data_IF_207377273433
#
_entry.id   IF_207377273433
#
_cell.length_a   1.000
_cell.length_b   1.000
_cell.length_c   1.000
_cell.angle_alpha   90.00
_cell.angle_beta   90.00
_cell.angle_gamma   90.00
#
_symmetry.space_group_name_H-M   'P 1'
#
loop_
_entity.id
_entity.type
_entity.pdbx_description
1 polymer ?
#
# COMPACT_ATOMS: atom_id res chain seq x y z
N UNK A 1 -22.56 2.68 -5.10
CA UNK A 1 -22.74 3.61 -6.40
C UNK A 1 -21.26 4.19 -6.40
N UNK A 2 -21.28 4.33 -7.60
CA UNK A 2 -19.83 5.22 -7.94
C UNK A 2 -20.24 6.51 -8.52
N UNK A 3 -19.47 7.48 -8.11
CA UNK A 3 -19.22 9.06 -8.30
C UNK A 3 -18.48 9.15 -9.18
N UNK A 4 -18.60 9.44 -10.87
CA UNK A 4 -17.61 10.10 -11.79
C UNK A 4 -18.08 11.39 -11.92
N UNK A 5 -17.14 12.04 -11.48
CA UNK A 5 -16.83 13.54 -11.63
C UNK A 5 -15.06 13.66 -13.08
N UNK A 6 -15.80 14.67 -14.12
CA UNK A 6 -14.31 14.86 -15.03
C UNK A 6 -13.26 15.12 -14.10
N UNK A 7 -12.39 14.54 -14.04
CA UNK A 7 -10.70 15.31 -13.93
C UNK A 7 -10.84 14.10 -12.45
N UNK A 8 -12.28 13.33 -11.90
CA UNK A 8 -11.70 12.28 -10.76
C UNK A 8 -11.85 11.06 -10.58
N UNK A 9 -11.17 10.15 -10.09
CA UNK A 9 -11.48 9.32 -10.14
C UNK A 9 -12.01 8.78 -8.19
N UNK A 10 -13.19 8.24 -7.92
CA UNK A 10 -13.94 8.67 -6.46
C UNK A 10 -14.50 7.02 -6.03
N UNK A 11 -13.72 6.48 -4.90
CA UNK A 11 -14.29 5.15 -4.92
C UNK A 11 -14.40 4.97 -3.05
N UNK A 12 -15.66 4.04 -3.06
CA UNK A 12 -16.00 4.15 -1.51
C UNK A 12 -15.53 2.38 -1.08
N UNK A 13 -14.84 2.18 -0.39
CA UNK A 13 -13.97 0.99 0.07
C UNK A 13 -15.06 0.46 0.19
N UNK A 14 -16.18 0.06 0.66
CA UNK A 14 -16.98 -0.91 0.81
C UNK A 14 -17.64 -1.40 -0.45
N UNK A 15 -17.57 -0.10 -1.28
CA UNK A 15 -17.85 -1.26 -2.62
C UNK A 15 -17.17 -1.22 -3.52
N UNK A 16 -15.83 -1.51 -3.36
CA UNK A 16 -14.25 -2.38 -4.16
C UNK A 16 -14.37 -3.85 -3.90
N UNK A 17 -13.91 -4.33 -4.42
CA UNK A 17 -13.64 -5.97 -4.45
C UNK A 17 -12.08 -5.91 -3.77
N UNK A 18 -11.93 -7.27 -3.06
CA UNK A 18 -11.02 -7.42 -2.46
C UNK A 18 -9.96 -8.09 -3.80
N UNK A 19 -8.50 -7.52 -4.20
CA UNK A 19 -8.07 -8.44 -4.64
C UNK A 19 -6.80 -9.19 -4.13
N UNK A 20 -6.18 -10.24 -4.51
CA UNK A 20 -4.60 -10.66 -4.12
C UNK A 20 -3.68 -9.31 -3.72
N UNK A 21 -3.14 -9.58 -3.22
CA UNK A 21 -1.59 -8.09 -3.07
C UNK A 21 -0.62 -9.61 -2.37
N UNK A 22 0.15 -9.74 -3.38
CA UNK A 22 1.20 -10.64 -3.30
C UNK A 22 2.74 -9.87 -2.79
N UNK A 23 3.28 -10.50 -1.89
CA UNK A 23 4.69 -10.15 -1.46
C UNK A 23 5.30 -11.76 -1.43
N UNK A 24 6.80 -11.68 -0.90
CA UNK A 24 7.71 -12.88 -1.11
C UNK A 24 7.31 -13.50 0.38
N UNK A 25 6.23 -13.81 1.24
CA UNK A 25 5.88 -14.65 2.03
C UNK A 25 4.43 -13.76 3.11
N UNK A 26 3.55 -14.74 3.61
CA UNK A 26 2.44 -14.79 3.98
C UNK A 26 1.35 -13.90 3.17
N UNK A 27 0.13 -13.35 3.44
CA UNK A 27 -0.91 -13.18 2.93
C UNK A 27 -1.54 -11.67 3.20
N UNK A 28 -1.91 -11.20 2.22
CA UNK A 28 -2.20 -10.06 2.17
C UNK A 28 -3.81 -9.44 0.71
N UNK A 29 -4.23 -8.61 1.36
CA UNK A 29 -5.42 -8.30 0.35
C UNK A 29 -5.61 -6.44 -0.02
N UNK A 30 -6.00 -6.31 -1.74
CA UNK A 30 -5.62 -4.51 -1.38
C UNK A 30 -7.41 -4.38 -2.47
N UNK A 31 -7.70 -3.63 -1.95
CA UNK A 31 -8.71 -2.36 -2.88
C UNK A 31 -7.64 -1.20 -3.64
N UNK A 32 -8.21 -0.92 -4.41
CA UNK A 32 -7.84 -0.07 -5.57
C UNK A 32 -8.87 0.96 -5.56
N UNK A 33 -8.51 2.36 -4.77
CA UNK A 33 -9.37 3.32 -4.27
C UNK A 33 -9.08 4.34 -5.49
N UNK A 34 -8.26 4.76 -6.32
CA UNK A 34 -8.33 5.00 -7.41
C UNK A 34 -7.13 5.61 -8.05
N UNK A 35 -7.49 5.92 -9.32
CA UNK A 35 -5.69 6.16 -10.53
C UNK A 35 -6.42 7.51 -10.85
N UNK A 36 -4.85 8.15 -11.09
CA UNK A 36 -5.06 9.70 -11.80
C UNK A 36 -3.29 9.85 -12.60
N UNK A 37 -3.10 9.88 -13.10
CA UNK A 37 -1.91 10.44 -14.11
C UNK A 37 -0.92 9.10 -13.92
N UNK A 38 -1.35 7.89 -14.07
CA UNK A 38 -0.98 6.80 -13.92
C UNK A 38 -0.02 6.38 -12.62
N UNK A 39 -1.13 7.25 -11.28
CA UNK A 39 -0.78 6.68 -10.24
C UNK A 39 -1.84 5.77 -9.65
N UNK A 40 -1.40 4.93 -8.71
CA UNK A 40 -2.77 4.58 -7.90
C UNK A 40 -2.90 4.49 -6.90
N UNK A 41 -3.66 4.73 -5.70
CA UNK A 41 -4.26 4.87 -4.73
C UNK A 41 -4.88 3.63 -4.35
N UNK A 42 -4.07 2.52 -3.39
CA UNK A 42 -4.38 1.17 -3.28
C UNK A 42 -4.41 1.15 -1.53
N UNK A 43 -5.39 0.16 -1.18
CA UNK A 43 -5.78 -0.12 0.34
C UNK A 43 -5.79 -1.19 0.84
N UNK A 44 -4.19 -1.99 1.15
CA UNK A 44 -4.12 -2.73 1.24
C UNK A 44 -4.14 -2.95 3.13
N UNK A 45 -4.84 -4.61 3.43
CA UNK A 45 -4.84 -5.12 4.71
C UNK A 45 -4.09 -6.67 4.37
N UNK A 46 -2.87 -6.31 5.15
CA UNK A 46 -1.75 -7.36 5.22
C UNK A 46 -1.79 -8.21 6.65
N UNK A 47 -2.21 -9.71 6.40
CA UNK A 47 -1.91 -10.58 7.51
C UNK A 47 -0.99 -10.72 8.13
N UNK A 48 -0.89 -11.22 9.56
CA UNK A 48 0.34 -11.54 10.49
C UNK A 48 1.64 -12.51 9.52
N UNK A 49 2.75 -12.18 9.70
CA UNK A 49 3.43 -12.64 9.11
C UNK A 49 4.04 -12.26 7.53
N UNK A 50 2.95 -11.28 6.94
CA UNK A 50 3.19 -10.34 6.09
C UNK A 50 4.27 -9.75 5.33
N UNK A 51 5.15 -10.43 3.94
CA UNK A 51 6.30 -9.52 3.86
C UNK A 51 6.47 -8.98 2.37
N UNK A 52 6.57 -8.12 2.14
CA UNK A 52 6.56 -7.73 0.77
C UNK A 52 7.58 -8.12 0.15
N UNK A 53 8.18 -8.17 -1.40
CA UNK A 53 8.64 -8.36 -1.75
C UNK A 53 9.95 -7.72 -1.81
N UNK A 54 11.63 -7.59 -1.96
CA UNK A 54 12.59 -6.98 -2.33
C UNK A 54 12.02 -6.11 -3.67
N UNK A 55 12.09 -4.75 -3.88
CA UNK A 55 11.95 -4.32 -5.19
C UNK A 55 12.59 -2.70 -5.52
N UNK A 56 13.08 -2.08 -6.28
CA UNK A 56 13.61 -0.94 -6.50
C UNK A 56 12.46 -0.37 -7.45
N UNK A 57 12.42 1.43 -6.76
CA UNK A 57 11.37 2.06 -7.31
C UNK A 57 11.80 2.39 -8.00
N UNK A 58 11.31 2.84 -9.60
CA UNK A 58 11.52 3.31 -10.96
C UNK A 58 10.83 4.94 -10.10
N UNK A 59 9.92 4.83 -9.87
CA UNK A 59 9.27 6.00 -9.38
C UNK A 59 8.97 6.15 -7.85
N UNK A 60 8.42 7.37 -7.99
CA UNK A 60 8.67 8.07 -6.12
C UNK A 60 6.69 6.69 -5.46
N UNK A 61 7.04 6.68 -4.25
CA UNK A 61 5.74 5.62 -3.61
C UNK A 61 5.76 6.39 -2.12
N UNK A 62 4.85 6.13 -2.09
CA UNK A 62 4.29 7.13 -0.21
C UNK A 62 2.86 6.01 -0.01
N UNK A 63 3.27 5.88 1.49
CA UNK A 63 2.53 5.03 2.24
C UNK A 63 2.70 5.68 3.98
N UNK A 64 1.10 5.34 3.83
CA UNK A 64 0.28 6.13 5.41
C UNK A 64 -0.34 4.62 5.90
N UNK A 65 0.59 4.13 7.26
CA UNK A 65 -0.14 3.58 7.94
C UNK A 65 -1.50 3.77 8.71
N UNK A 66 -2.45 2.78 8.23
CA UNK A 66 -4.17 3.06 9.15
C UNK A 66 -4.42 2.49 10.11
N UNK A 67 -3.47 1.39 10.46
CA UNK A 67 -3.89 0.10 11.40
C UNK A 67 -2.74 -0.61 11.50
N UNK A 68 -2.16 -1.15 12.96
CA UNK A 68 -1.12 -2.24 13.24
C UNK A 68 0.35 -1.97 13.13
N UNK A 69 1.02 -2.74 12.97
CA UNK A 69 2.72 -2.07 13.09
C UNK A 69 3.42 -2.52 11.69
N UNK A 70 4.25 -1.88 10.69
CA UNK A 70 4.77 -2.62 10.34
C UNK A 70 6.33 -2.45 10.35
N UNK A 71 7.67 -3.17 10.00
CA UNK A 71 8.43 -3.29 10.09
C UNK A 71 9.04 -2.70 8.44
N UNK A 72 9.78 -1.81 8.22
CA UNK A 72 10.26 -0.96 7.03
C UNK A 72 11.72 -0.38 7.13
N UNK A 73 12.75 -1.37 6.12
CA UNK A 73 14.05 -0.97 6.29
C UNK A 73 14.52 -0.68 8.18
N UNK A 74 13.74 -2.01 8.68
CA UNK A 74 14.76 -1.97 10.31
C UNK A 74 13.57 -0.59 11.11
N UNK A 75 13.13 0.01 10.32
CA UNK A 75 12.19 1.24 11.12
C UNK A 75 10.71 0.62 11.61
N UNK A 76 10.44 0.50 12.66
CA UNK A 76 8.97 0.18 13.10
C UNK A 76 7.98 1.49 13.06
N UNK A 77 6.65 1.57 12.22
CA UNK A 77 6.16 2.23 12.40
C UNK A 77 4.74 1.54 12.45
N UNK A 78 3.90 2.56 13.22
CA UNK A 78 2.71 2.44 13.47
C UNK A 78 1.92 3.04 13.21
N UNK A 79 0.31 3.08 13.26
CA UNK A 79 -0.76 4.16 13.15
C UNK A 79 -0.27 5.00 13.28
N UNK A 80 -0.91 6.23 11.80
CA UNK A 80 -0.64 7.48 11.63
C UNK A 80 0.95 7.89 11.23
N UNK A 81 2.15 7.13 11.10
CA UNK A 81 3.49 6.64 10.60
C UNK A 81 2.96 6.27 9.30
N UNK A 82 4.06 7.29 8.05
CA UNK A 82 4.22 7.17 6.64
C UNK A 82 5.65 7.35 5.74
N UNK A 83 5.75 6.98 5.53
CA UNK A 83 7.44 6.74 4.10
C UNK A 83 6.68 7.09 2.82
N UNK A 84 7.65 8.22 2.53
CA UNK A 84 8.17 8.84 1.04
C UNK A 84 9.35 7.66 0.61
N UNK A 85 9.38 7.25 -0.49
CA UNK A 85 10.77 6.81 -0.88
C UNK A 85 10.71 7.33 -2.54
N UNK A 86 11.84 7.81 -2.56
CA UNK A 86 11.91 8.22 -3.87
C UNK A 86 12.30 7.46 -5.06
N UNK A 87 12.78 7.93 -6.39
CA UNK A 87 12.80 6.99 -7.47
C UNK A 87 13.92 6.63 -7.17
N UNK A 88 14.67 5.45 -7.42
CA UNK A 88 15.87 4.90 -7.59
C UNK A 88 16.40 4.48 -5.83
N UNK A 89 15.21 4.61 -4.81
CA UNK A 89 15.38 3.69 -3.58
C UNK A 89 14.91 2.39 -3.96
N UNK A 90 15.19 1.36 -3.06
CA UNK A 90 15.10 0.20 -3.36
C UNK A 90 14.05 -0.01 -1.74
N UNK A 91 13.10 -1.15 -1.95
CA UNK A 91 12.61 -1.94 -0.69
C UNK A 91 13.29 -3.29 -0.55
N UNK A 92 14.13 -3.47 0.83
CA UNK A 92 14.99 -4.89 1.11
C UNK A 92 14.24 -5.23 2.16
N UNK A 93 13.40 -4.42 2.97
CA UNK A 93 12.71 -5.23 4.16
C UNK A 93 11.44 -4.71 4.78
N UNK A 94 10.78 -4.71 4.18
CA UNK A 94 9.10 -5.02 4.74
C UNK A 94 8.43 -5.88 5.35
N UNK A 95 8.08 -5.98 6.41
CA UNK A 95 7.34 -7.20 7.15
C UNK A 95 6.67 -6.45 8.44
N UNK A 96 5.37 -6.76 8.40
CA UNK A 96 4.18 -6.89 9.18
C UNK A 96 4.44 -8.05 10.13
N UNK A 97 4.36 -8.50 11.58
CA UNK A 97 4.56 -9.68 12.45
C UNK A 97 2.99 -9.94 12.78
N UNK A 98 2.69 -8.51 12.83
CA UNK A 98 1.07 -9.01 13.72
C UNK A 98 0.17 -8.46 13.00
N UNK A 99 -0.04 -7.88 11.48
CA UNK A 99 -0.64 -7.15 10.63
C UNK A 99 -0.75 -6.14 10.75
N UNK A 100 -1.60 -5.31 9.52
CA UNK A 100 -1.30 -3.93 9.21
C UNK A 100 -2.15 -3.82 8.41
N UNK A 101 -2.72 -2.46 8.22
CA UNK A 101 -3.64 -1.92 7.54
C UNK A 101 -2.96 -0.58 6.91
N UNK A 102 -2.62 -0.50 5.41
CA UNK A 102 -1.96 0.60 5.07
C UNK A 102 -2.50 1.11 3.75
N UNK A 103 -2.49 2.61 3.05
CA UNK A 103 -2.31 3.05 2.25
C UNK A 103 -1.16 3.12 1.82
N UNK A 104 -1.02 2.74 0.41
CA UNK A 104 -0.32 2.78 -0.88
C UNK A 104 -0.57 3.91 -2.09
N UNK A 105 0.46 4.66 -2.48
CA UNK A 105 0.02 5.68 -3.58
C UNK A 105 1.88 5.20 -4.40
N UNK A 106 1.28 4.82 -6.02
CA UNK A 106 2.59 4.08 -6.81
C UNK A 106 2.16 4.24 -8.03
N UNK A 107 3.16 4.62 -8.92
CA UNK A 107 3.27 4.90 -10.47
C UNK A 107 3.17 3.19 -11.09
N UNK A 108 1.71 3.49 -11.69
CA UNK A 108 1.18 2.21 -12.25
C UNK A 108 2.35 1.99 -13.19
#
# INVERSE_FOLDING_TARGET
MTISLEGWDIAHADEREWMPWSGSAGEARAKLLGTADGYAVVLVEAQPGYRGSPHAHAHAEFNYVVEGTVLNQGQQMKAGDGYAAAAGSSHDDFVTESGATYVVIFKL
#
